data_IF_166650710900
#
_entry.id   IF_166650710900
#
_cell.length_a   1.000
_cell.length_b   1.000
_cell.length_c   1.000
_cell.angle_alpha   90.00
_cell.angle_beta   90.00
_cell.angle_gamma   90.00
#
_symmetry.space_group_name_H-M   'P 1'
#
loop_
_entity.id
_entity.type
_entity.pdbx_description
1 polymer ?
#
# COMPACT_ATOMS: atom_id res chain seq x y z
N UNK A 1 -26.48 -13.79 1.96
CA UNK A 1 -25.50 -14.07 1.11
C UNK A 1 -25.57 -15.75 0.18
N UNK A 2 -25.37 -16.03 -0.51
CA UNK A 2 -25.50 -17.52 -1.57
C UNK A 2 -23.84 -17.49 -1.94
N UNK A 3 -23.12 -18.54 -1.85
CA UNK A 3 -21.54 -18.62 -2.35
C UNK A 3 -22.18 -19.08 -3.84
N UNK A 4 -21.00 -18.71 -4.57
CA UNK A 4 -20.76 -19.07 -6.41
C UNK A 4 -20.40 -20.23 -5.88
N UNK A 5 -20.11 -21.17 -7.07
CA UNK A 5 -19.63 -22.88 -7.41
C UNK A 5 -18.46 -23.02 -6.72
N UNK A 6 -17.85 -21.65 -7.19
CA UNK A 6 -16.52 -21.52 -7.06
C UNK A 6 -15.89 -21.20 -5.32
N UNK A 7 -16.60 -20.42 -5.16
CA UNK A 7 -16.53 -20.25 -3.48
C UNK A 7 -16.94 -21.31 -2.49
N UNK A 8 -18.13 -22.01 -2.95
CA UNK A 8 -18.54 -23.37 -2.14
C UNK A 8 -17.23 -24.27 -2.14
N UNK A 9 -16.44 -24.65 -3.57
CA UNK A 9 -15.32 -25.37 -3.82
C UNK A 9 -13.84 -25.13 -2.71
N UNK A 10 -13.70 -23.44 -2.69
CA UNK A 10 -12.87 -22.94 -2.17
C UNK A 10 -12.83 -23.30 -0.59
N UNK A 11 -14.50 -22.97 -0.13
CA UNK A 11 -14.89 -23.71 1.30
C UNK A 11 -14.16 -24.86 1.34
N UNK A 12 -14.52 -25.57 0.53
CA UNK A 12 -14.70 -27.24 0.94
C UNK A 12 -12.69 -27.87 1.39
N UNK A 13 -12.55 -27.19 0.36
CA UNK A 13 -11.28 -27.32 -0.13
C UNK A 13 -10.21 -26.96 1.02
N UNK A 14 -10.89 -25.42 1.44
CA UNK A 14 -9.91 -24.87 3.00
C UNK A 14 -10.41 -25.56 4.08
N UNK A 15 -11.69 -25.94 4.33
CA UNK A 15 -11.96 -27.11 5.41
C UNK A 15 -10.88 -28.16 5.36
N UNK A 16 -10.56 -29.15 4.21
CA UNK A 16 -10.19 -30.50 3.91
C UNK A 16 -9.06 -30.08 4.41
N UNK A 17 -7.76 -29.12 3.91
CA UNK A 17 -6.77 -28.61 4.10
C UNK A 17 -6.49 -28.10 5.78
N UNK A 18 -7.38 -27.81 6.54
CA UNK A 18 -7.11 -27.23 7.83
C UNK A 18 -7.26 -28.60 8.68
N UNK A 19 -8.47 -29.46 8.13
CA UNK A 19 -8.39 -31.02 9.22
C UNK A 19 -7.31 -31.61 8.72
N UNK A 20 -6.63 -31.58 8.20
CA UNK A 20 -5.47 -32.86 7.66
C UNK A 20 -4.39 -31.94 8.06
N UNK A 21 -4.82 -30.96 8.81
CA UNK A 21 -3.50 -29.94 9.73
C UNK A 21 -2.03 -29.82 8.15
N UNK A 22 -2.73 -29.36 7.59
CA UNK A 22 -1.71 -28.53 5.72
C UNK A 22 -1.55 -27.06 6.58
N UNK A 23 -0.34 -26.64 6.90
CA UNK A 23 0.26 -25.36 7.02
C UNK A 23 -0.70 -24.41 6.36
N UNK A 24 -1.19 -24.22 5.22
CA UNK A 24 -1.97 -22.83 4.45
C UNK A 24 -2.68 -23.46 3.56
N UNK A 25 -3.19 -22.29 2.98
CA UNK A 25 -4.06 -22.73 1.96
C UNK A 25 -3.93 -21.25 0.85
N UNK A 26 -3.51 -21.34 -0.47
CA UNK A 26 -3.61 -19.97 -1.33
C UNK A 26 -4.97 -19.83 -1.92
N UNK A 27 -5.82 -18.92 -2.09
CA UNK A 27 -6.54 -18.18 -2.66
C UNK A 27 -6.59 -17.37 -3.74
N UNK A 28 -6.21 -17.48 -4.86
CA UNK A 28 -6.26 -16.75 -5.88
C UNK A 28 -7.38 -16.46 -6.50
N UNK A 29 -7.70 -14.69 -6.94
CA UNK A 29 -8.59 -14.25 -7.77
C UNK A 29 -8.97 -13.14 -7.98
N UNK A 30 -9.38 -12.35 -8.82
CA UNK A 30 -9.65 -11.25 -9.24
C UNK A 30 -10.24 -10.39 -8.41
N UNK A 31 -9.97 -8.87 -8.84
CA UNK A 31 -10.90 -8.08 -8.25
C UNK A 31 -12.53 -8.23 -8.42
N UNK A 32 -13.65 -8.25 -7.70
CA UNK A 32 -14.99 -8.38 -7.75
C UNK A 32 -15.74 -9.61 -7.47
N UNK A 33 -14.65 -10.94 -7.12
CA UNK A 33 -14.46 -12.12 -6.76
C UNK A 33 -14.80 -12.85 -5.82
N UNK A 34 -15.03 -11.91 -4.75
CA UNK A 34 -15.58 -12.13 -3.15
C UNK A 34 -14.19 -12.86 -2.51
N UNK A 35 -13.17 -12.44 -2.83
CA UNK A 35 -12.30 -13.25 -1.72
C UNK A 35 -12.38 -13.06 -0.08
N UNK A 36 -12.75 -11.66 -0.04
CA UNK A 36 -13.01 -11.50 1.73
C UNK A 36 -14.36 -11.99 2.28
N UNK A 37 -15.51 -12.20 1.01
CA UNK A 37 -16.75 -12.77 1.45
C UNK A 37 -16.30 -14.37 1.84
N UNK A 38 -15.74 -14.95 0.76
CA UNK A 38 -15.60 -16.10 1.03
C UNK A 38 -14.71 -16.59 2.45
N UNK A 39 -13.57 -15.77 2.78
CA UNK A 39 -13.09 -15.69 4.32
C UNK A 39 -13.91 -15.82 5.38
N UNK A 40 -14.98 -14.54 5.17
CA UNK A 40 -16.09 -14.95 6.20
C UNK A 40 -16.68 -15.99 6.63
N UNK A 41 -17.12 -16.48 5.06
CA UNK A 41 -17.72 -18.36 4.99
C UNK A 41 -16.87 -18.99 5.61
N UNK A 42 -15.33 -19.00 5.54
CA UNK A 42 -14.33 -20.19 6.08
C UNK A 42 -14.00 -20.09 7.27
N UNK A 43 -13.70 -18.78 7.87
CA UNK A 43 -13.68 -18.21 9.79
C UNK A 43 -15.45 -19.10 10.13
N UNK A 44 -16.45 -18.65 9.77
CA UNK A 44 -17.68 -19.14 10.51
C UNK A 44 -17.37 -20.52 10.49
N UNK A 45 -17.30 -21.28 9.17
CA UNK A 45 -17.45 -22.85 9.21
C UNK A 45 -16.21 -23.21 9.95
N UNK A 46 -15.07 -22.93 10.17
CA UNK A 46 -13.94 -23.27 11.08
C UNK A 46 -14.22 -23.35 12.80
N UNK A 47 -15.36 -22.67 12.92
CA UNK A 47 -15.50 -22.34 14.83
C UNK A 47 -14.70 -21.97 15.37
N UNK A 48 -13.59 -21.14 15.01
CA UNK A 48 -12.39 -20.66 15.78
C UNK A 48 -13.33 -19.46 16.56
N UNK A 49 -12.11 -19.21 17.49
CA UNK A 49 -12.39 -17.72 18.56
C UNK A 49 -12.11 -16.41 17.18
N UNK A 50 -12.96 -15.69 17.20
CA UNK A 50 -12.32 -14.18 16.51
C UNK A 50 -11.15 -13.65 16.68
N UNK A 51 -10.85 -14.16 18.30
CA UNK A 51 -9.72 -13.76 18.88
C UNK A 51 -8.50 -13.72 18.52
N UNK A 52 -8.65 -15.24 18.27
CA UNK A 52 -7.69 -16.46 17.75
C UNK A 52 -7.18 -15.81 15.99
N UNK A 53 -7.80 -15.00 15.14
CA UNK A 53 -7.87 -15.11 14.18
C UNK A 53 -7.33 -13.91 13.79
N UNK A 54 -5.72 -13.38 12.91
CA UNK A 54 -5.52 -12.37 12.72
C UNK A 54 -5.38 -11.87 10.99
N UNK A 55 -6.38 -10.91 10.80
CA UNK A 55 -6.00 -10.32 9.74
C UNK A 55 -5.04 -9.37 9.55
N UNK A 56 -3.60 -9.63 8.09
CA UNK A 56 -2.79 -9.17 7.87
C UNK A 56 -2.60 -8.77 6.87
N UNK A 57 -1.69 -7.62 6.53
CA UNK A 57 -1.27 -7.42 5.60
C UNK A 57 -0.10 -6.20 5.41
N UNK A 58 0.23 -6.97 4.02
CA UNK A 58 2.02 -6.00 4.41
C UNK A 58 2.56 -4.57 4.73
N UNK A 59 1.24 -3.52 3.60
CA UNK A 59 1.38 -2.15 3.87
C UNK A 59 0.44 -1.69 5.01
N UNK A 60 0.46 -1.01 5.43
CA UNK A 60 0.10 0.27 6.86
C UNK A 60 -1.09 0.66 6.19
N UNK A 61 -1.62 1.14 4.75
CA UNK A 61 -2.50 1.27 4.02
C UNK A 61 -3.97 -0.18 4.19
N UNK A 62 -3.20 -1.07 3.56
CA UNK A 62 -4.06 -2.02 3.40
C UNK A 62 -4.63 -2.88 4.22
N UNK A 63 -3.68 -2.36 5.95
CA UNK A 63 -4.38 -3.08 6.82
C UNK A 63 -5.37 -1.89 7.45
N UNK A 64 -5.69 -0.95 7.03
CA UNK A 64 -6.27 0.36 7.58
C UNK A 64 -8.03 -0.27 6.07
N UNK A 65 -7.65 -0.84 5.70
CA UNK A 65 -8.99 -1.08 4.18
C UNK A 65 -9.41 -2.40 4.94
N UNK A 66 -8.57 -3.31 5.71
CA UNK A 66 -8.99 -4.93 6.16
C UNK A 66 -9.93 -4.15 7.78
N UNK A 67 -9.96 -3.39 8.17
CA UNK A 67 -9.90 -2.41 9.66
C UNK A 67 -11.44 -1.52 9.18
N UNK A 68 -11.59 -0.66 8.01
CA UNK A 68 -12.88 -0.10 7.58
C UNK A 68 -13.58 -1.63 7.00
N UNK A 69 -13.35 -2.50 6.48
CA UNK A 69 -14.12 -4.31 5.97
C UNK A 69 -14.73 -4.65 7.07
N UNK A 70 -14.29 -4.47 8.62
CA UNK A 70 -14.91 -5.25 9.30
C UNK A 70 -14.10 -6.19 10.11
N UNK A 71 -12.65 -6.18 9.95
CA UNK A 71 -11.89 -6.24 11.05
C UNK A 71 -10.93 -5.29 11.40
N UNK A 72 -11.06 -5.22 12.67
CA UNK A 72 -11.40 -4.07 13.43
C UNK A 72 -9.58 -4.22 14.11
N UNK A 73 -9.28 -5.27 14.05
CA UNK A 73 -7.94 -5.51 14.93
C UNK A 73 -6.78 -6.41 13.71
N UNK A 74 -7.31 -5.85 12.46
CA UNK A 74 -6.23 -6.07 11.64
C UNK A 74 -4.80 -5.40 11.41
N UNK A 75 -3.67 -5.47 11.03
CA UNK A 75 -2.12 -4.97 11.33
C UNK A 75 -1.54 -5.45 10.40
N UNK A 76 -0.28 -4.88 10.53
CA UNK A 76 0.36 -4.95 9.48
C UNK A 76 1.13 -6.50 9.39
N UNK A 77 1.74 -7.15 8.60
CA UNK A 77 2.62 -8.45 8.83
C UNK A 77 3.40 -7.92 9.99
N UNK A 78 4.35 -7.02 9.53
CA UNK A 78 5.31 -6.79 10.86
C UNK A 78 5.09 -6.75 12.23
N UNK A 79 4.09 -6.03 12.47
CA UNK A 79 3.16 -5.94 13.77
C UNK A 79 3.00 -7.41 14.44
N UNK A 80 2.22 -8.01 13.46
CA UNK A 80 2.42 -9.61 14.10
C UNK A 80 3.76 -10.09 13.82
N UNK A 81 4.77 -10.37 13.03
CA UNK A 81 5.99 -11.20 13.43
C UNK A 81 6.92 -10.35 14.45
N UNK A 82 7.21 -9.66 14.37
CA UNK A 82 8.25 -8.72 15.67
C UNK A 82 7.55 -8.12 16.98
N UNK A 83 7.84 -7.76 17.80
CA UNK A 83 8.15 -7.20 19.12
C UNK A 83 9.16 -6.24 18.70
N UNK A 84 8.51 -5.11 19.35
CA UNK A 84 9.67 -3.64 19.44
C UNK A 84 9.44 -3.57 20.96
N UNK A 85 11.07 -4.10 21.05
CA UNK A 85 11.87 -3.70 22.31
C UNK A 85 12.51 -2.39 22.56
N UNK A 86 12.18 -1.68 23.35
CA UNK A 86 13.05 -0.65 23.71
C UNK A 86 14.18 -0.49 24.05
N UNK A 87 14.78 0.19 23.04
CA UNK A 87 16.60 0.39 23.02
C UNK A 87 16.98 1.33 24.42
N UNK A 88 17.60 0.95 25.50
CA UNK A 88 18.71 1.93 25.99
C UNK A 88 19.30 3.18 25.32
N UNK A 89 18.85 4.34 25.39
CA UNK A 89 19.30 5.55 24.55
C UNK A 89 18.45 6.10 23.24
N UNK A 90 17.11 5.71 23.30
CA UNK A 90 15.99 5.79 22.10
C UNK A 90 15.92 4.62 21.00
N UNK A 91 14.62 4.73 20.31
CA UNK A 91 14.36 3.74 19.10
C UNK A 91 13.94 2.26 20.00
N UNK A 92 13.57 1.40 19.02
CA UNK A 92 13.08 -0.14 19.22
C UNK A 92 13.77 -1.44 18.84
N UNK A 93 14.40 -2.29 19.16
CA UNK A 93 15.19 -3.81 18.29
C UNK A 93 13.70 -4.49 17.92
N UNK A 94 13.42 -4.65 16.54
CA UNK A 94 12.37 -5.46 16.40
C UNK A 94 12.78 -6.94 16.65
N UNK A 95 12.70 -7.81 17.61
CA UNK A 95 12.96 -9.25 17.51
C UNK A 95 11.88 -10.01 17.45
N UNK A 96 12.02 -11.01 16.46
CA UNK A 96 11.22 -11.98 16.02
C UNK A 96 10.45 -12.54 16.49
N UNK A 97 9.10 -12.74 16.33
CA UNK A 97 8.52 -13.44 17.99
C UNK A 97 8.53 -15.16 17.85
N UNK A 98 9.06 -15.29 18.86
CA UNK A 98 9.00 -16.74 18.94
C UNK A 98 7.74 -17.75 18.98
N UNK A 99 6.41 -17.09 19.35
CA UNK A 99 5.18 -17.77 18.55
C UNK A 99 3.94 -16.59 18.54
N UNK A 100 2.87 -16.98 17.98
CA UNK A 100 2.19 -16.26 17.52
C UNK A 100 0.63 -17.09 18.25
N UNK A 101 -0.56 -15.89 19.11
CA UNK A 101 -1.14 -16.44 19.89
C UNK A 101 -2.45 -16.25 18.88
N UNK A 102 -1.99 -16.70 17.61
CA UNK A 102 -3.13 -17.06 16.96
C UNK A 102 -3.81 -18.24 16.40
N UNK A 103 -4.77 -18.87 15.81
CA UNK A 103 -4.89 -20.11 15.34
C UNK A 103 -4.80 -19.72 13.63
N UNK A 104 -5.41 -18.77 13.36
CA UNK A 104 -5.24 -18.70 12.13
C UNK A 104 -5.10 -17.61 11.50
N UNK A 105 -4.23 -17.07 10.84
CA UNK A 105 -4.13 -15.60 10.12
C UNK A 105 -4.10 -16.06 8.58
N UNK A 106 -4.89 -14.85 8.26
CA UNK A 106 -5.15 -14.33 7.23
C UNK A 106 -4.68 -13.13 6.36
N UNK A 107 -3.82 -13.72 5.37
CA UNK A 107 -2.79 -12.69 4.77
C UNK A 107 -3.45 -12.15 3.50
N UNK A 108 -3.70 -10.63 3.26
CA UNK A 108 -4.48 -10.30 2.51
C UNK A 108 -3.41 -9.24 1.76
N UNK A 109 -3.21 -9.29 0.18
CA UNK A 109 -2.88 -8.87 -0.98
C UNK A 109 -1.31 -9.50 -0.89
N UNK A 110 -1.29 -10.48 -0.52
CA UNK A 110 0.25 -11.30 -0.43
C UNK A 110 1.13 -11.27 -1.74
N UNK A 111 0.55 -10.53 -3.17
CA UNK A 111 1.69 -10.38 -4.29
C UNK A 111 2.49 -9.22 -4.03
N UNK A 112 2.52 -8.77 -2.57
CA UNK A 112 3.03 -7.62 -2.19
C UNK A 112 4.12 -8.13 -1.30
N UNK A 113 3.60 -8.72 -0.34
CA UNK A 113 4.38 -9.47 1.01
C UNK A 113 6.24 -10.19 0.43
N UNK A 114 7.45 -10.07 1.22
CA UNK A 114 8.50 -10.66 0.50
C UNK A 114 8.36 -12.10 1.11
N UNK A 115 9.62 -13.00 -0.08
CA UNK A 115 9.26 -13.81 0.62
C UNK A 115 10.01 -14.60 1.86
N UNK A 116 11.15 -13.55 1.92
CA UNK A 116 11.53 -13.64 3.55
C UNK A 116 10.05 -13.31 4.78
N UNK A 117 9.37 -12.94 4.29
CA UNK A 117 8.62 -12.88 5.65
C UNK A 117 7.37 -14.13 5.41
N UNK A 118 7.11 -14.66 3.76
CA UNK A 118 6.30 -15.58 4.14
C UNK A 118 7.12 -17.04 4.46
N UNK A 119 8.37 -17.00 4.39
CA UNK A 119 9.34 -18.18 5.06
C UNK A 119 9.21 -18.02 6.53
N UNK A 120 9.39 -16.16 7.27
CA UNK A 120 9.01 -16.28 9.09
C UNK A 120 7.32 -16.91 8.83
N UNK A 121 6.68 -16.44 8.51
CA UNK A 121 5.48 -16.97 8.78
C UNK A 121 5.13 -18.61 8.66
N UNK A 122 5.58 -19.09 7.77
CA UNK A 122 5.76 -20.73 7.50
C UNK A 122 6.14 -21.79 8.52
N UNK A 123 7.46 -20.84 9.33
CA UNK A 123 7.87 -21.32 10.74
C UNK A 123 7.04 -21.55 12.04
N UNK A 124 5.68 -20.72 12.22
CA UNK A 124 4.86 -21.05 12.81
C UNK A 124 3.92 -21.90 13.01
N UNK A 125 3.62 -22.86 14.23
CA UNK A 125 2.61 -23.61 14.18
C UNK A 125 1.11 -23.08 14.11
N UNK A 126 0.98 -22.27 13.08
CA UNK A 126 -0.34 -21.72 12.34
C UNK A 126 -0.91 -22.22 11.51
N UNK A 127 -2.17 -22.06 11.17
CA UNK A 127 -2.69 -21.66 9.72
C UNK A 127 -2.67 -20.86 8.94
N UNK A 128 -2.32 -20.56 7.67
CA UNK A 128 -2.42 -19.34 6.80
C UNK A 128 -3.16 -19.18 5.79
N UNK A 129 -3.88 -18.40 5.80
CA UNK A 129 -5.03 -17.98 4.41
C UNK A 129 -4.13 -17.02 3.74
N UNK A 130 -3.45 -17.37 2.94
CA UNK A 130 -2.95 -15.95 1.67
C UNK A 130 -4.06 -15.87 0.82
N UNK A 131 -4.14 -14.34 0.49
CA UNK A 131 -5.41 -14.14 -0.56
C UNK A 131 -4.42 -12.95 -1.33
N UNK A 132 -5.03 -13.22 -2.84
CA UNK A 132 -3.91 -12.08 -3.47
C UNK A 132 -4.69 -12.18 -5.28
N UNK A 133 -4.55 -11.04 -6.34
CA UNK A 133 -4.83 -11.57 -7.56
C UNK A 133 -3.83 -11.59 -8.10
N UNK A 134 -3.38 -12.57 -9.38
CA UNK A 134 -2.38 -12.80 -9.58
C UNK A 134 -2.00 -12.07 -10.63
N UNK A 135 -2.95 -11.34 -10.92
CA UNK A 135 -2.67 -10.22 -11.79
C UNK A 135 -2.71 -9.03 -11.83
N UNK A 136 -2.57 -8.69 -10.45
CA UNK A 136 -2.07 -7.30 -10.07
C UNK A 136 -0.48 -7.34 -10.23
N UNK A 137 0.07 -6.51 -9.93
CA UNK A 137 1.56 -5.86 -10.40
C UNK A 137 2.29 -6.71 -9.15
N UNK A 138 3.28 -7.89 -9.28
CA UNK A 138 4.15 -8.07 -8.50
C UNK A 138 5.52 -7.49 -7.69
N UNK A 139 5.79 -7.88 -6.66
CA UNK A 139 6.50 -6.88 -5.90
C UNK A 139 7.54 -6.87 -7.16
N UNK A 140 8.37 -5.29 -6.97
CA UNK A 140 9.79 -4.81 -7.87
C UNK A 140 11.08 -5.80 -7.39
N UNK A 141 11.18 -6.26 -6.37
CA UNK A 141 12.53 -6.50 -5.67
C UNK A 141 12.49 -8.16 -6.00
N UNK A 142 13.27 -8.54 -7.32
CA UNK A 142 12.88 -10.22 -7.84
C UNK A 142 13.46 -10.96 -6.77
N UNK A 143 14.66 -10.94 -6.19
CA UNK A 143 14.81 -11.48 -4.82
C UNK A 143 13.61 -11.99 -3.61
N UNK A 144 12.98 -11.23 -3.39
CA UNK A 144 11.95 -11.19 -3.14
C UNK A 144 10.74 -11.50 -3.49
N UNK A 145 10.65 -12.15 -4.43
CA UNK A 145 9.45 -12.65 -5.61
C UNK A 145 9.09 -14.04 -5.05
N UNK A 146 8.22 -14.53 -5.01
CA UNK A 146 7.40 -15.76 -4.48
C UNK A 146 6.62 -16.34 -5.61
N UNK A 147 6.09 -17.78 -5.61
CA UNK A 147 5.41 -17.98 -6.63
C UNK A 147 4.11 -18.66 -5.89
N UNK A 148 3.40 -18.18 -4.68
CA UNK A 148 2.56 -18.54 -4.28
C UNK A 148 1.37 -18.51 -5.17
N UNK A 149 0.76 -17.49 -6.01
CA UNK A 149 -0.19 -16.69 -6.61
C UNK A 149 0.00 -17.73 -8.16
N UNK A 150 0.94 -18.30 -8.35
CA UNK A 150 1.06 -19.09 -9.59
C UNK A 150 0.33 -20.32 -9.79
N UNK A 151 0.53 -20.64 -9.12
CA UNK A 151 -0.55 -21.85 -8.54
C UNK A 151 -1.47 -22.16 -7.74
N UNK A 152 -2.61 -20.91 -7.94
CA UNK A 152 -3.33 -21.12 -6.01
C UNK A 152 -3.77 -22.35 -5.47
N UNK A 153 -4.55 -23.10 -4.79
CA UNK A 153 -5.30 -23.93 -4.30
C UNK A 153 -6.61 -23.78 -4.43
N UNK A 154 -7.25 -22.56 -4.64
CA UNK A 154 -8.07 -21.88 -4.96
C UNK A 154 -8.49 -20.30 -5.71
N UNK A 155 -8.71 -21.10 -6.88
CA UNK A 155 -8.99 -19.85 -8.07
C UNK A 155 -10.28 -19.57 -8.26
N UNK A 156 -10.63 -18.00 -7.86
CA UNK A 156 -11.90 -17.19 -7.98
C UNK A 156 -11.41 -16.48 -9.16
N UNK A 157 -12.65 -16.71 -10.53
CA UNK A 157 -12.71 -16.46 -11.43
C UNK A 157 -13.89 -15.55 -12.00
N UNK A 158 -15.37 -16.50 -11.56
CA UNK A 158 -16.41 -15.43 -11.25
C UNK A 158 -16.58 -14.45 -10.58
N UNK A 159 -16.65 -13.80 -10.97
CA UNK A 159 -17.33 -12.28 -10.69
C UNK A 159 -18.49 -12.13 -9.85
N UNK A 160 -18.95 -11.47 -8.71
CA UNK A 160 -20.05 -11.63 -8.11
C UNK A 160 -21.31 -10.83 -8.99
N UNK A 161 -22.50 -11.10 -8.74
CA UNK A 161 -23.50 -11.10 -9.24
C UNK A 161 -23.61 -9.11 -9.05
N UNK A 162 -23.90 -8.99 -7.48
CA UNK A 162 -23.64 -7.41 -7.22
C UNK A 162 -22.39 -6.48 -8.46
N UNK A 163 -21.38 -7.00 -8.21
CA UNK A 163 -20.38 -5.87 -8.96
C UNK A 163 -20.59 -6.47 -10.67
N UNK A 164 -20.86 -7.29 -11.31
CA UNK A 164 -20.73 -7.94 -12.53
C UNK A 164 -21.73 -6.96 -13.80
N UNK A 165 -22.35 -5.49 -12.68
CA UNK A 165 -23.16 -4.91 -13.33
C UNK A 165 -21.87 -3.37 -13.26
N UNK A 166 -20.76 -3.54 -12.19
CA UNK A 166 -19.95 -2.20 -12.24
C UNK A 166 -18.87 -2.17 -13.81
N UNK A 167 -19.00 -0.44 -14.11
CA UNK A 167 -18.35 -0.17 -15.54
C UNK A 167 -16.83 -0.86 -15.03
N UNK A 168 -16.41 -0.33 -14.11
CA UNK A 168 -15.17 -0.23 -13.38
C UNK A 168 -14.86 -1.82 -13.59
N UNK A 169 -15.52 -2.89 -13.35
CA UNK A 169 -15.06 -4.33 -12.85
C UNK A 169 -15.69 -4.33 -14.25
N UNK A 170 -15.97 -4.51 -15.47
CA UNK A 170 -16.43 -5.03 -16.34
C UNK A 170 -14.87 -4.27 -17.70
N UNK A 171 -14.11 -2.84 -16.93
CA UNK A 171 -13.57 -2.29 -17.97
C UNK A 171 -11.74 -3.17 -17.43
N UNK A 172 -12.26 -3.59 -16.41
CA UNK A 172 -10.46 -4.09 -15.60
C UNK A 172 -10.84 -5.63 -16.25
N UNK A 173 -12.07 -6.31 -16.34
CA UNK A 173 -11.96 -7.50 -17.10
C UNK A 173 -11.23 -7.14 -18.60
N UNK A 174 -11.87 -6.53 -19.18
CA UNK A 174 -10.75 -6.29 -20.83
C UNK A 174 -9.81 -5.91 -20.70
N UNK A 175 -9.11 -5.13 -19.91
CA UNK A 175 -7.48 -4.72 -19.70
C UNK A 175 -7.43 -6.53 -19.14
N UNK A 176 -7.70 -7.08 -18.39
CA UNK A 176 -7.06 -8.36 -18.04
C UNK A 176 -6.80 -9.34 -19.21
N UNK A 177 -7.99 -9.40 -20.02
CA UNK A 177 -7.79 -10.35 -20.82
C UNK A 177 -7.45 -9.68 -22.00
N UNK A 178 -6.61 -8.59 -22.71
CA UNK A 178 -5.90 -7.92 -23.12
C UNK A 178 -6.34 -7.39 -24.72
N UNK A 179 -8.20 -7.31 -23.87
CA UNK A 179 -9.21 -6.57 -25.03
C UNK A 179 -8.79 -5.65 -25.48
N UNK A 180 -9.24 -5.16 -26.51
CA UNK A 180 -9.45 -3.55 -27.32
C UNK A 180 -10.22 -2.94 -25.81
N UNK A 181 -9.18 -1.30 -25.77
CA UNK A 181 -10.26 -0.30 -24.70
C UNK A 181 -10.51 0.19 -25.62
N UNK A 182 -12.09 0.66 -25.95
CA UNK A 182 -12.30 2.10 -26.37
C UNK A 182 -12.55 3.06 -25.69
N UNK A 183 -12.30 4.43 -26.24
CA UNK A 183 -12.83 5.42 -25.58
C UNK A 183 -14.18 5.21 -25.34
N UNK A 184 -14.82 5.80 -23.90
CA UNK A 184 -15.46 5.84 -23.21
C UNK A 184 -16.54 6.64 -22.55
N UNK A 185 -17.41 6.67 -22.10
CA UNK A 185 -18.04 8.03 -21.45
C UNK A 185 -19.22 7.29 -20.11
N UNK A 186 -18.61 6.58 -19.84
CA UNK A 186 -19.82 5.84 -18.69
C UNK A 186 -20.18 6.71 -17.26
N UNK A 187 -20.93 5.77 -16.81
CA UNK A 187 -21.17 6.63 -15.28
C UNK A 187 -20.39 6.75 -13.66
N UNK A 188 -19.24 5.18 -13.97
CA UNK A 188 -18.56 4.72 -13.08
C UNK A 188 -16.89 4.64 -13.83
N UNK A 189 -17.02 4.59 -15.12
CA UNK A 189 -15.92 4.62 -15.66
C UNK A 189 -16.16 5.51 -17.15
N UNK A 190 -14.98 6.30 -17.50
CA UNK A 190 -14.42 7.02 -18.21
C UNK A 190 -13.21 6.09 -18.96
N UNK A 191 -13.02 6.13 -20.35
CA UNK A 191 -11.60 6.13 -20.90
C UNK A 191 -11.69 7.32 -21.81
N UNK A 192 -10.71 8.28 -21.76
CA UNK A 192 -10.60 9.60 -22.63
C UNK A 192 -9.29 9.54 -23.21
N UNK A 193 -9.32 10.46 -24.28
CA UNK A 193 -8.30 10.73 -25.40
C UNK A 193 -7.01 11.57 -24.42
N UNK A 194 -5.97 11.91 -24.75
CA UNK A 194 -5.31 12.62 -23.93
C UNK A 194 -5.24 13.80 -24.49
N UNK A 195 -6.15 13.69 -25.38
CA UNK A 195 -5.89 15.87 -25.76
C UNK A 195 -7.58 16.36 -24.80
N UNK A 196 -8.84 15.51 -24.28
CA UNK A 196 -9.44 15.59 -23.18
C UNK A 196 -9.05 15.65 -22.27
N UNK A 197 -8.03 15.45 -21.52
CA UNK A 197 -7.49 16.04 -20.01
C UNK A 197 -7.32 17.30 -19.91
N UNK A 198 -8.13 17.52 -18.94
CA UNK A 198 -8.49 19.47 -18.86
C UNK A 198 -7.89 19.03 -17.25
N UNK A 199 -7.75 19.95 -16.52
CA UNK A 199 -7.58 20.83 -15.13
C UNK A 199 -8.76 20.25 -14.22
N UNK A 200 -9.86 20.23 -14.83
CA UNK A 200 -10.96 19.65 -14.04
C UNK A 200 -10.93 18.17 -13.54
N UNK A 201 -10.68 17.44 -14.42
CA UNK A 201 -9.77 15.92 -14.25
C UNK A 201 -9.15 15.79 -12.97
N UNK A 202 -8.19 16.57 -13.17
CA UNK A 202 -7.17 16.77 -12.03
C UNK A 202 -7.60 16.68 -10.74
N UNK A 203 -8.61 18.34 -10.79
CA UNK A 203 -9.28 18.18 -9.42
C UNK A 203 -10.38 17.44 -9.19
N UNK A 204 -10.91 17.06 -10.17
CA UNK A 204 -11.74 15.94 -10.06
C UNK A 204 -11.18 14.80 -8.45
N UNK A 205 -10.42 13.71 -8.92
CA UNK A 205 -9.27 13.10 -8.82
C UNK A 205 -9.18 12.77 -7.47
N UNK A 206 -10.00 11.78 -6.59
CA UNK A 206 -9.12 11.79 -4.90
C UNK A 206 -7.98 11.05 -5.08
N UNK A 207 -7.33 10.58 -6.16
CA UNK A 207 -6.00 10.14 -6.54
C UNK A 207 -5.62 10.17 -7.61
N UNK A 208 -4.23 10.77 -8.36
CA UNK A 208 -3.66 10.16 -9.32
C UNK A 208 -2.75 9.56 -9.72
N UNK A 209 -3.08 8.00 -10.41
CA UNK A 209 -2.53 7.25 -10.40
C UNK A 209 -1.16 7.26 -11.64
N UNK A 210 0.38 6.99 -12.04
CA UNK A 210 0.65 7.40 -13.07
C UNK A 210 2.02 6.41 -13.10
N UNK A 211 2.62 5.84 -13.88
CA UNK A 211 3.43 5.16 -14.63
C UNK A 211 4.90 5.26 -13.74
N UNK A 212 5.73 6.29 -14.20
CA UNK A 212 6.78 7.31 -13.81
C UNK A 212 6.76 7.94 -12.81
N UNK A 213 8.48 8.08 -12.23
CA UNK A 213 8.55 9.09 -11.39
C UNK A 213 8.89 10.79 -12.17
N UNK A 214 8.80 10.26 -13.34
CA UNK A 214 8.89 11.65 -14.07
C UNK A 214 7.60 12.54 -14.26
N UNK A 215 6.57 11.78 -14.90
CA UNK A 215 5.24 12.31 -14.91
C UNK A 215 4.44 12.40 -13.42
N UNK A 216 4.79 11.65 -12.39
CA UNK A 216 4.25 11.86 -10.53
C UNK A 216 4.95 13.34 -10.62
N UNK A 217 6.15 13.36 -10.47
CA UNK A 217 7.20 15.03 -10.07
C UNK A 217 6.27 16.06 -10.91
N UNK A 218 5.71 16.02 -12.74
CA UNK A 218 5.11 16.58 -13.17
C UNK A 218 3.66 17.29 -12.48
N UNK A 219 3.06 16.08 -12.53
CA UNK A 219 1.49 16.31 -12.27
C UNK A 219 1.64 16.74 -10.64
N UNK A 220 2.60 16.58 -9.70
CA UNK A 220 2.46 17.26 -8.73
C UNK A 220 2.54 18.28 -8.57
N UNK A 221 3.69 19.08 -9.28
CA UNK A 221 3.60 20.15 -9.43
C UNK A 221 2.97 21.31 -9.95
N UNK A 222 2.17 20.69 -10.97
CA UNK A 222 0.83 21.43 -11.26
C UNK A 222 -0.16 21.01 -10.45
N UNK A 223 -0.86 20.00 -9.82
CA UNK A 223 -1.50 20.31 -8.91
C UNK A 223 -1.23 21.43 -8.07
N UNK A 224 0.02 21.39 -7.57
CA UNK A 224 0.26 22.54 -6.28
C UNK A 224 0.01 23.96 -6.63
N UNK A 225 0.13 24.08 -8.44
CA UNK A 225 -0.32 25.18 -8.81
C UNK A 225 -1.68 25.33 -8.91
N UNK A 226 -2.19 24.42 -9.39
CA UNK A 226 -3.90 24.48 -9.59
C UNK A 226 -4.17 24.73 -8.38
N UNK A 227 -4.20 24.64 -7.45
CA UNK A 227 -4.60 24.70 -5.78
C UNK A 227 -4.39 25.89 -5.20
N UNK A 228 -2.76 26.45 -5.87
CA UNK A 228 -2.55 27.75 -5.48
C UNK A 228 -1.62 27.76 -4.26
N UNK A 229 -0.69 26.82 -4.53
CA UNK A 229 0.46 26.31 -3.45
C UNK A 229 1.78 27.18 -4.71
N UNK A 230 2.35 28.08 -4.04
CA UNK A 230 3.67 28.63 -4.09
C UNK A 230 5.00 28.58 -3.57
N UNK A 231 6.14 28.33 -3.98
CA UNK A 231 7.48 27.90 -3.45
C UNK A 231 7.75 26.95 -3.41
N UNK A 232 9.03 27.15 -2.64
CA UNK A 232 9.84 25.68 -2.73
C UNK A 232 9.72 24.43 -1.51
N UNK A 233 8.93 25.02 -0.82
CA UNK A 233 8.66 24.47 0.61
C UNK A 233 6.98 24.03 0.28
N UNK A 234 6.63 22.42 1.26
CA UNK A 234 5.42 22.36 1.22
C UNK A 234 4.61 23.61 2.05
N UNK A 235 3.23 23.91 1.84
CA UNK A 235 2.29 24.82 2.71
C UNK A 235 1.07 24.11 3.56
N UNK A 236 0.66 25.06 4.42
CA UNK A 236 -0.59 24.24 4.54
C UNK A 236 -1.55 23.48 4.21
N UNK A 237 -1.97 22.27 4.56
CA UNK A 237 -3.17 21.54 3.76
C UNK A 237 -2.48 20.79 2.51
N UNK A 238 -1.12 20.98 1.93
CA UNK A 238 -0.74 19.94 1.12
C UNK A 238 -0.61 18.55 1.51
N UNK A 239 -1.04 17.76 -0.09
CA UNK A 239 -1.05 16.16 0.54
C UNK A 239 0.09 15.72 0.05
N UNK A 240 0.43 14.84 1.40
CA UNK A 240 2.06 14.21 1.19
C UNK A 240 1.50 12.75 1.21
N UNK A 241 2.99 12.12 0.98
CA UNK A 241 3.04 10.78 0.90
C UNK A 241 4.40 10.75 1.42
N UNK A 242 3.93 9.27 2.59
CA UNK A 242 5.19 8.68 3.18
C UNK A 242 5.93 7.55 2.51
N UNK A 243 7.16 7.84 2.21
CA UNK A 243 7.74 7.05 1.20
C UNK A 243 7.95 5.66 1.85
N UNK A 244 8.58 5.46 3.16
CA UNK A 244 9.02 4.06 3.94
C UNK A 244 8.05 4.25 5.58
N UNK A 245 8.79 2.79 5.99
CA UNK A 245 8.26 2.37 7.08
C UNK A 245 8.86 3.31 8.36
N UNK A 246 8.36 4.12 9.42
CA UNK A 246 8.75 4.36 10.62
C UNK A 246 7.86 4.05 12.07
N UNK A 247 8.47 2.65 12.39
CA UNK A 247 7.73 2.37 13.32
C UNK A 247 8.20 2.44 14.50
N UNK A 248 8.78 3.39 14.74
CA UNK A 248 9.25 4.36 16.02
C UNK A 248 7.91 5.80 15.96
N UNK A 249 8.04 6.58 14.70
CA UNK A 249 6.99 7.60 14.62
C UNK A 249 5.66 7.32 14.66
N UNK A 250 5.07 7.24 15.86
CA UNK A 250 3.31 6.85 16.65
C UNK A 250 2.80 7.84 16.43
N UNK A 251 1.49 7.86 16.41
CA UNK A 251 0.97 9.00 16.67
C UNK A 251 0.16 9.38 17.75
N UNK A 252 -0.01 10.52 17.62
CA UNK A 252 -0.61 10.83 19.26
C UNK A 252 -1.23 10.25 20.09
N UNK A 253 -2.00 9.65 19.70
CA UNK A 253 -3.28 8.96 19.92
C UNK A 253 -3.11 7.26 20.52
N UNK A 254 -1.85 7.04 19.95
CA UNK A 254 -0.72 5.61 20.02
C UNK A 254 -1.57 4.44 19.13
N UNK A 255 -2.17 4.97 17.88
CA UNK A 255 -3.09 3.84 17.17
C UNK A 255 -2.40 3.41 15.87
N UNK A 256 -1.68 4.13 15.57
CA UNK A 256 -0.48 4.10 14.25
C UNK A 256 0.95 4.45 14.26
N UNK A 257 2.00 3.87 13.16
CA UNK A 257 3.21 4.46 12.97
C UNK A 257 2.89 4.78 11.62
N UNK A 258 3.99 5.83 11.45
CA UNK A 258 4.03 6.11 9.90
C UNK A 258 4.39 4.83 8.79
N UNK A 259 3.81 4.75 7.92
CA UNK A 259 3.99 3.80 7.28
C UNK A 259 4.21 4.27 5.66
N UNK A 260 4.93 3.15 4.64
CA UNK A 260 5.37 3.61 3.49
C UNK A 260 3.64 3.42 2.35
N UNK A 261 3.36 4.46 1.85
CA UNK A 261 2.08 4.64 1.06
C UNK A 261 1.16 5.87 2.40
N UNK A 262 1.55 6.04 3.28
CA UNK A 262 0.50 6.34 4.23
C UNK A 262 0.32 7.70 3.52
N UNK A 263 -0.95 8.45 2.86
CA UNK A 263 -1.04 9.94 2.81
C UNK A 263 -1.91 10.75 3.66
N UNK A 264 -1.52 11.75 3.37
CA UNK A 264 -2.24 13.18 4.18
C UNK A 264 -1.69 14.43 3.89
N UNK A 265 -2.38 15.25 5.22
CA UNK A 265 -2.25 16.92 4.99
C UNK A 265 -1.05 16.97 5.63
N UNK A 266 -0.06 18.11 5.57
CA UNK A 266 0.07 18.89 6.58
C UNK A 266 -0.19 19.84 7.06
N UNK A 267 0.31 20.27 8.29
CA UNK A 267 0.08 21.70 9.20
C UNK A 267 0.87 22.19 9.51
N UNK A 268 0.93 23.21 9.85
CA UNK A 268 2.21 24.11 10.46
C UNK A 268 3.69 23.90 10.21
N UNK A 269 3.74 24.01 7.96
CA UNK A 269 5.07 23.55 8.11
C UNK A 269 6.51 24.80 8.20
N UNK A 270 7.43 24.43 8.48
CA UNK A 270 8.59 25.53 8.45
C UNK A 270 9.76 24.54 7.94
N UNK A 271 10.81 25.57 7.43
CA UNK A 271 11.94 25.30 7.36
C UNK A 271 13.30 25.10 8.66
N UNK A 272 13.39 23.57 8.56
CA UNK A 272 14.23 23.61 9.93
C UNK A 272 15.43 22.42 9.55
N UNK A 273 16.84 22.45 10.25
CA UNK A 273 17.94 21.92 9.91
C UNK A 273 18.30 20.70 11.14
N UNK A 274 18.71 19.83 10.71
CA UNK A 274 19.04 18.59 11.72
C UNK A 274 20.69 18.30 11.73
N UNK A 275 20.97 18.75 12.35
CA UNK A 275 22.44 18.46 13.17
C UNK A 275 23.03 17.06 13.18
N UNK A 276 23.40 16.26 12.14
CA UNK A 276 24.59 15.04 12.62
C UNK A 276 25.28 15.27 13.53
N UNK A 277 25.98 14.73 14.63
CA UNK A 277 27.19 14.02 15.30
C UNK A 277 28.16 14.23 14.34
N UNK A 278 29.54 15.52 14.36
CA UNK A 278 30.58 15.50 13.47
C UNK A 278 31.52 14.49 13.41
N UNK A 279 31.36 13.36 14.52
CA UNK A 279 31.93 12.08 14.48
C UNK A 279 31.90 11.23 13.20
N UNK A 280 30.46 11.37 12.64
CA UNK A 280 30.10 10.75 11.88
C UNK A 280 30.57 11.03 10.05
N UNK A 281 31.26 10.36 9.52
CA UNK A 281 31.29 10.32 8.22
C UNK A 281 30.38 10.77 7.09
N UNK A 282 30.26 11.92 7.02
CA UNK A 282 29.39 12.32 5.91
C UNK A 282 29.99 13.86 4.89
N UNK A 283 29.27 13.79 3.79
CA UNK A 283 29.37 15.00 3.31
C UNK A 283 29.09 16.25 4.18
N UNK A 284 28.11 16.42 4.47
CA UNK A 284 27.70 17.45 4.91
C UNK A 284 26.76 17.03 6.32
N UNK A 285 27.32 17.81 7.53
CA UNK A 285 26.64 17.34 8.82
C UNK A 285 25.23 18.52 9.20
N UNK A 286 24.90 19.04 8.23
CA UNK A 286 23.28 19.95 8.31
C UNK A 286 22.13 19.05 7.07
N UNK A 287 21.07 18.57 7.49
CA UNK A 287 20.69 18.16 6.67
C UNK A 287 19.01 19.06 6.72
N UNK A 288 18.88 19.09 5.93
CA UNK A 288 17.54 20.35 5.40
C UNK A 288 16.34 19.33 5.71
N UNK A 289 15.71 19.97 6.31
CA UNK A 289 14.53 19.23 6.98
C UNK A 289 13.18 20.58 6.84
N UNK A 290 11.98 19.74 6.48
CA UNK A 290 10.69 20.53 6.99
C UNK A 290 9.83 19.86 8.06
N UNK A 291 9.97 20.77 9.30
CA UNK A 291 9.39 20.14 10.45
C UNK A 291 7.87 20.60 10.29
N UNK A 292 6.62 19.74 11.01
CA UNK A 292 5.20 19.83 10.34
C UNK A 292 4.78 18.75 10.92
N UNK A 293 3.24 19.34 11.00
CA UNK A 293 2.10 18.11 11.19
C UNK A 293 1.52 17.57 10.64
N UNK A 294 1.94 16.10 10.41
CA UNK A 294 0.96 15.38 9.63
C UNK A 294 -0.08 14.93 10.20
N UNK A 295 -1.26 15.05 9.09
CA UNK A 295 -2.43 14.13 9.47
C UNK A 295 -2.76 13.25 8.16
N UNK A 296 -2.99 11.59 8.88
CA UNK A 296 -3.33 11.14 7.84
C UNK A 296 -4.61 10.77 6.82
N UNK A 297 -4.79 10.83 5.94
CA UNK A 297 -5.92 10.99 4.97
C UNK A 297 -7.16 9.96 5.75
N UNK A 298 -6.93 8.52 5.93
CA UNK A 298 -7.84 7.33 6.59
C UNK A 298 -8.20 7.52 7.88
N UNK A 299 -7.51 7.89 8.81
CA UNK A 299 -7.48 8.03 10.37
C UNK A 299 -7.71 8.92 10.49
N UNK A 300 -7.37 10.37 10.21
CA UNK A 300 -7.75 11.73 10.68
C UNK A 300 -6.00 11.47 11.97
N UNK A 301 -5.53 10.35 12.13
CA UNK A 301 -4.65 10.43 13.19
C UNK A 301 -3.55 11.63 13.04
N UNK A 302 -2.84 12.17 13.86
CA UNK A 302 -2.07 13.31 14.05
C UNK A 302 -0.73 12.32 14.25
N UNK A 303 0.12 13.09 13.69
CA UNK A 303 1.84 13.05 14.45
C UNK A 303 2.40 14.04 14.32
N UNK A 304 2.22 14.94 15.44
CA UNK A 304 2.39 16.33 15.78
C UNK A 304 3.85 16.72 15.63
N UNK A 305 4.73 16.05 14.92
CA UNK A 305 6.03 16.10 14.98
C UNK A 305 6.94 15.47 13.99
N UNK A 306 6.83 15.54 12.54
CA UNK A 306 7.44 15.16 11.61
C UNK A 306 8.59 16.14 11.07
N UNK A 307 9.85 15.56 11.19
CA UNK A 307 10.83 16.43 10.00
C UNK A 307 10.81 15.53 9.08
N UNK A 308 10.19 16.41 7.89
CA UNK A 308 10.69 15.63 6.39
C UNK A 308 11.71 16.09 5.66
N UNK A 309 12.40 15.50 4.95
CA UNK A 309 13.56 15.35 4.22
C UNK A 309 12.98 16.17 3.30
N UNK A 310 13.75 17.57 2.85
CA UNK A 310 13.33 19.07 2.34
C UNK A 310 14.06 18.74 1.13
N UNK A 311 15.40 18.09 1.19
CA UNK A 311 16.05 17.96 -0.30
C UNK A 311 14.98 16.92 -1.45
N UNK A 312 14.60 15.71 -0.62
CA UNK A 312 13.49 14.55 -1.03
C UNK A 312 12.75 15.41 -1.91
N UNK A 313 11.77 16.53 -1.29
CA UNK A 313 10.78 17.04 -1.50
C UNK A 313 10.77 17.85 -2.52
N UNK A 314 11.95 18.74 -2.61
CA UNK A 314 12.21 19.28 -4.53
C UNK A 314 13.14 18.55 -5.42
N UNK A 315 13.55 17.42 -4.96
CA UNK A 315 14.55 16.87 -6.34
C UNK A 315 14.01 15.44 -6.33
N UNK A 316 13.54 15.02 -5.34
CA UNK A 316 12.77 13.86 -6.05
C UNK A 316 13.82 12.48 -5.08
N UNK A 317 14.93 12.82 -4.62
CA UNK A 317 15.91 11.82 -4.42
C UNK A 317 16.08 12.39 -2.76
N UNK A 318 16.72 11.34 -2.02
CA UNK A 318 17.13 11.75 -0.58
C UNK A 318 18.55 12.61 -0.10
N UNK A 319 18.54 13.31 0.63
CA UNK A 319 19.45 14.05 1.01
C UNK A 319 21.01 13.24 1.06
N UNK A 320 20.45 12.03 2.12
CA UNK A 320 21.90 11.45 2.61
C UNK A 320 21.63 10.17 1.53
N UNK A 321 22.94 9.80 1.39
CA UNK A 321 23.45 8.46 0.07
C UNK A 321 22.91 7.44 1.29
N UNK A 322 22.89 6.42 0.92
CA UNK A 322 22.64 4.77 1.36
C UNK A 322 23.87 4.56 2.31
N UNK A 323 25.42 4.95 1.99
CA UNK A 323 26.29 5.13 3.20
C UNK A 323 25.74 5.88 4.34
N UNK A 324 26.06 7.50 4.33
CA UNK A 324 25.68 7.87 5.48
C UNK A 324 24.02 7.78 5.99
N UNK A 325 22.92 7.08 4.99
CA UNK A 325 22.14 6.62 5.84
C UNK A 325 21.85 5.59 6.43
N UNK A 326 23.33 4.55 6.19
CA UNK A 326 23.79 3.40 7.06
C UNK A 326 24.48 3.89 8.19
N UNK A 327 25.01 4.80 8.05
CA UNK A 327 26.18 5.29 9.15
C UNK A 327 25.06 6.01 10.29
N UNK A 328 24.23 6.43 9.96
CA UNK A 328 23.74 7.57 10.87
C UNK A 328 22.46 6.37 11.28
N UNK A 329 22.05 5.39 10.52
CA UNK A 329 21.43 4.22 11.34
C UNK A 329 21.68 3.71 12.57
N UNK A 330 22.90 3.07 12.21
CA UNK A 330 23.90 2.37 13.45
C UNK A 330 24.07 3.56 14.75
N UNK A 331 24.01 4.60 14.49
CA UNK A 331 24.28 5.85 15.48
C UNK A 331 22.89 5.72 15.95
N UNK A 332 21.70 6.12 15.32
CA UNK A 332 19.93 5.90 15.55
C UNK A 332 19.54 5.07 16.95
N UNK A 333 20.85 4.14 17.04
CA UNK A 333 20.61 2.95 18.27
C UNK A 333 21.10 3.98 19.34
N UNK A 334 21.35 5.38 19.45
CA UNK A 334 22.01 5.78 20.50
C UNK A 334 21.95 7.07 20.74
N UNK A 335 21.25 7.85 19.91
CA UNK A 335 20.77 9.42 19.63
C UNK A 335 19.70 10.15 19.21
N UNK A 336 18.91 8.86 19.20
CA UNK A 336 17.47 9.46 18.85
C UNK A 336 17.42 9.56 17.52
N UNK A 337 16.04 10.15 16.59
CA UNK A 337 15.31 10.63 15.09
C UNK A 337 16.38 11.82 14.95
N UNK A 338 17.58 11.00 14.33
CA UNK A 338 18.29 12.34 13.54
C UNK A 338 18.43 12.01 12.17
N UNK A 339 17.14 11.38 11.54
CA UNK A 339 16.89 11.02 9.69
C UNK A 339 16.01 11.90 9.54
N UNK A 340 15.65 12.90 8.75
CA UNK A 340 14.72 13.43 8.21
C UNK A 340 13.70 12.19 7.22
N UNK A 341 12.57 11.99 7.50
CA UNK A 341 11.17 11.12 7.25
C UNK A 341 11.58 11.35 5.52
N UNK A 342 11.13 10.08 5.04
CA UNK A 342 11.07 10.81 3.49
C UNK A 342 9.72 10.85 2.73
N UNK A 343 9.46 11.80 2.58
CA UNK A 343 8.08 12.40 2.09
C UNK A 343 7.91 12.92 0.72
N UNK A 344 6.66 13.11 -0.20
CA UNK A 344 6.75 13.86 -1.39
C UNK A 344 5.46 13.78 -1.34
N UNK A 345 4.78 14.64 -2.41
CA UNK A 345 3.94 15.21 -2.97
C UNK A 345 2.85 13.99 -3.08
N UNK A 346 1.59 13.99 -2.21
CA UNK A 346 0.84 12.99 -2.93
C UNK A 346 -0.33 13.04 -3.68
N UNK A 347 -0.19 14.11 -4.45
CA UNK A 347 -1.31 14.10 -4.98
C UNK A 347 -1.46 13.32 -6.54
N UNK A 348 -0.58 12.80 -7.10
CA UNK A 348 0.01 12.03 -7.93
C UNK A 348 1.12 10.95 -7.29
N UNK A 349 0.61 9.62 -7.16
CA UNK A 349 1.92 8.39 -6.89
C UNK A 349 2.15 7.81 -7.90
N UNK A 350 2.83 6.96 -8.33
CA UNK A 350 3.11 5.29 -8.79
C UNK A 350 2.05 4.20 -8.83
N UNK A 351 1.83 3.47 -9.76
CA UNK A 351 1.12 2.61 -9.51
C UNK A 351 1.50 1.39 -8.57
N UNK A 352 3.10 1.03 -8.36
CA UNK A 352 3.73 0.36 -7.30
C UNK A 352 2.93 0.93 -6.19
N UNK A 353 3.03 2.47 -5.61
CA UNK A 353 2.87 2.75 -4.53
C UNK A 353 1.35 3.07 -4.26
N UNK A 354 0.56 2.35 -5.36
CA UNK A 354 -1.07 2.59 -5.09
C UNK A 354 -1.78 0.95 -4.29
N UNK A 355 -1.03 0.06 -4.58
CA UNK A 355 -0.91 -1.16 -4.17
C UNK A 355 -1.55 -1.52 -2.84
N UNK A 356 -2.52 -2.20 -2.65
CA UNK A 356 -2.85 -1.71 -1.21
C UNK A 356 -3.62 -0.99 -0.82
N UNK A 357 -4.16 0.16 -1.65
CA UNK A 357 -4.93 1.57 -1.01
C UNK A 357 -6.28 1.40 -2.48
N UNK A 358 -7.18 2.15 -2.20
CA UNK A 358 -8.35 2.14 -2.66
C UNK A 358 -8.92 3.69 -2.30
N UNK A 359 -9.05 4.33 -3.37
CA UNK A 359 -9.91 5.26 -3.32
C UNK A 359 -11.24 5.47 -4.20
N UNK A 360 -12.38 6.72 -3.76
CA UNK A 360 -14.01 6.42 -4.41
C UNK A 360 -13.12 7.36 -6.08
N UNK A 361 -12.46 7.98 -6.42
CA UNK A 361 -12.34 8.34 -7.77
C UNK A 361 -10.66 8.47 -7.51
N UNK A 362 -10.36 7.39 -8.82
CA UNK A 362 -9.05 7.67 -9.47
C UNK A 362 -9.08 8.14 -10.75
N UNK A 363 -7.82 8.89 -11.16
CA UNK A 363 -7.47 9.54 -12.43
C UNK A 363 -6.37 8.58 -12.81
N UNK A 364 -6.35 7.99 -13.50
CA UNK A 364 -5.08 6.92 -14.58
C UNK A 364 -4.60 7.75 -15.57
N UNK A 365 -3.53 7.85 -15.50
CA UNK A 365 -2.49 8.07 -16.26
C UNK A 365 -1.93 7.48 -17.30
N UNK A 366 -2.23 6.59 -18.20
CA UNK A 366 -1.97 5.90 -19.20
C UNK A 366 -0.12 6.34 -20.08
N UNK A 367 0.56 5.44 -19.56
CA UNK A 367 2.03 5.99 -20.10
C UNK A 367 2.22 4.71 -21.20
N UNK A 368 2.77 4.90 -22.32
CA UNK A 368 3.26 4.17 -23.14
C UNK A 368 4.84 3.48 -22.66
N UNK A 369 4.75 2.66 -21.84
CA UNK A 369 6.28 1.62 -21.33
C UNK A 369 6.83 0.77 -22.07
N UNK A 370 7.91 0.53 -22.79
CA UNK A 370 8.73 -0.38 -23.46
C UNK A 370 8.60 -1.82 -22.97
N UNK A 371 7.46 -1.86 -21.95
CA UNK A 371 6.75 -3.09 -21.74
C UNK A 371 6.52 -4.09 -22.57
N UNK A 372 6.71 -5.63 -22.24
CA UNK A 372 4.99 -6.53 -22.90
C UNK A 372 3.87 -6.17 -22.68
N UNK A 373 2.87 -6.34 -23.99
CA UNK A 373 1.49 -6.25 -23.87
C UNK A 373 1.16 -6.50 -22.71
N UNK A 374 1.23 -8.20 -21.97
CA UNK A 374 1.41 -8.65 -20.76
C UNK A 374 1.07 -7.69 -19.36
N UNK A 375 2.52 -7.57 -19.53
CA UNK A 375 2.76 -6.55 -18.34
C UNK A 375 2.39 -5.18 -18.57
N UNK A 376 2.20 -4.32 -19.43
CA UNK A 376 1.16 -3.20 -19.63
C UNK A 376 0.04 -3.11 -19.28
N UNK A 377 -0.92 -4.77 -19.87
CA UNK A 377 -1.90 -4.75 -19.17
C UNK A 377 -2.03 -5.01 -17.75
N UNK A 378 -1.31 -5.43 -16.55
CA UNK A 378 -1.02 -5.61 -15.16
C UNK A 378 -0.97 -4.48 -14.73
N UNK A 379 -0.64 -3.74 -15.41
CA UNK A 379 0.07 -2.42 -14.72
C UNK A 379 -1.12 -1.28 -15.14
N UNK A 380 -1.99 -1.54 -15.90
CA UNK A 380 -2.96 -0.62 -16.07
C UNK A 380 -4.30 -1.47 -15.20
N UNK A 381 -4.19 -2.78 -15.61
CA UNK A 381 -5.08 -3.30 -14.07
C UNK A 381 -5.08 -3.17 -12.99
N UNK A 382 -3.52 -2.78 -11.94
CA UNK A 382 -3.33 -2.92 -11.02
C UNK A 382 -4.13 -0.76 -10.66
N UNK A 383 -3.73 -0.08 -11.41
CA UNK A 383 -3.73 1.28 -11.30
C UNK A 383 -5.41 1.22 -11.30
N UNK A 384 -6.50 0.52 -12.40
CA UNK A 384 -7.97 0.75 -12.45
C UNK A 384 -8.86 0.18 -11.22
N UNK A 385 -7.91 -0.86 -11.14
CA UNK A 385 -8.85 -2.02 -9.41
C UNK A 385 -8.06 -0.81 -8.32
N UNK A 386 -7.58 0.34 -8.15
CA UNK A 386 -7.67 1.45 -7.04
C UNK A 386 -8.76 2.16 -6.73
N UNK A 387 -9.92 2.64 -7.87
CA UNK A 387 -11.01 3.05 -8.08
C UNK A 387 -12.10 1.95 -7.15
N UNK A 388 -12.95 2.92 -6.15
CA UNK A 388 -14.05 2.45 -5.59
C UNK A 388 -15.45 2.64 -6.27
N UNK A 389 -15.50 3.85 -6.93
CA UNK A 389 -16.76 4.32 -7.24
C UNK A 389 -16.27 4.78 -8.29
N UNK A 390 -15.27 5.66 -8.70
CA UNK A 390 -15.35 6.20 -9.96
C UNK A 390 -13.83 5.83 -10.24
N UNK A 391 -13.88 5.87 -11.85
CA UNK A 391 -12.39 5.80 -12.56
C UNK A 391 -12.48 6.40 -14.09
N UNK A 392 -11.07 7.31 -13.66
CA UNK A 392 -10.72 8.13 -15.22
C UNK A 392 -9.72 7.19 -15.61
N UNK A 393 -9.59 6.87 -17.13
CA UNK A 393 -8.00 6.24 -17.43
C UNK A 393 -8.26 7.50 -19.15
N UNK A 394 -6.85 8.56 -18.61
CA UNK A 394 -6.97 9.00 -19.81
C UNK A 394 -5.58 8.16 -20.53
N UNK A 395 -5.67 7.98 -22.22
CA UNK A 395 -4.74 7.63 -22.82
C UNK A 395 -4.21 7.59 -24.31
#
# INVERSE_FOLDING_TARGET
>A
MELTTKQEEGLKETLRRYKNNEKYVVIGGYAGTGKSTLVSFIISALDVDRKKVAYVSYTGKAAEVLRKKGNPNAMTLHRLLYDSVPRPGGGFFRIPKQHLDHTIIVVDEVSMVPKSMIDMLLRHKVFIIFLGDPFQLPMIDKDQKHDLLDHPHVFLDQIMRQEAESEIIQLTMKIRNGEEIPYMYGKEAMVIPRQELNTGHLLWADQIICGTNQVRININNQMRQLKGFEGDIPQDGEKMICLRNYWEDISDDGGSCLVNGMTGIIKNPFSTVIHAPRYVKMRDHTMPAIHCEFIADDTNEVFSSVDMDKYMIQHGEPFLDWRESYALGKLKMRIGDIIPRAFTYGYCITCHKSQGSEWNKVLVLEEKFPFEKKEHARWLYTAATRAADKLVIMR
#
